data_IF_340857870729
#
_entry.id   IF_340857870729
#
_cell.length_a   1.000
_cell.length_b   1.000
_cell.length_c   1.000
_cell.angle_alpha   90.00
_cell.angle_beta   90.00
_cell.angle_gamma   90.00
#
_symmetry.space_group_name_H-M   'P 1'
#
loop_
_entity.id
_entity.type
_entity.pdbx_description
1 polymer ?
#
# COMPACT_ATOMS: atom_id res chain seq x y z
N UNK A 1 -34.30 -11.71 2.68
CA UNK A 1 -32.94 -11.14 2.54
C UNK A 1 -32.14 -11.14 3.29
N UNK A 2 -31.17 -12.51 3.72
CA UNK A 2 -30.50 -12.79 4.92
C UNK A 2 -29.54 -11.56 4.96
N UNK A 3 -29.54 -11.27 6.28
CA UNK A 3 -28.43 -9.91 6.71
C UNK A 3 -27.41 -10.48 6.48
N UNK A 4 -26.46 -9.66 5.45
CA UNK A 4 -24.92 -10.31 5.15
C UNK A 4 -24.26 -9.76 6.59
N UNK A 5 -24.00 -10.35 7.18
CA UNK A 5 -22.97 -10.13 8.14
C UNK A 5 -21.80 -9.37 8.06
N UNK A 6 -21.85 -8.47 8.27
CA UNK A 6 -20.83 -6.96 8.44
C UNK A 6 -19.38 -7.79 7.91
N UNK A 7 -19.30 -8.50 9.18
CA UNK A 7 -18.05 -9.05 9.50
C UNK A 7 -17.38 -9.88 8.77
N UNK A 8 -17.97 -10.07 7.62
CA UNK A 8 -17.30 -11.40 6.68
C UNK A 8 -16.30 -10.18 5.28
N UNK A 9 -15.18 -10.12 5.82
CA UNK A 9 -14.02 -10.19 4.54
C UNK A 9 -14.35 -10.13 3.71
N UNK A 10 -14.59 -9.30 2.62
CA UNK A 10 -15.44 -9.76 0.89
C UNK A 10 -14.15 -10.41 0.56
N UNK A 11 -14.50 -12.11 0.21
CA UNK A 11 -13.91 -13.07 -0.49
C UNK A 11 -13.38 -12.43 -1.56
N UNK A 12 -13.81 -11.95 -2.79
CA UNK A 12 -13.46 -11.95 -4.23
C UNK A 12 -12.39 -10.82 -3.93
N UNK A 13 -11.37 -10.71 -4.75
CA UNK A 13 -10.35 -9.84 -5.04
C UNK A 13 -11.13 -8.67 -5.86
N UNK A 14 -11.01 -7.26 -6.27
CA UNK A 14 -10.98 -6.60 -6.93
C UNK A 14 -11.02 -7.24 -8.25
N UNK A 15 -8.92 -7.39 -8.35
CA UNK A 15 -9.04 -7.70 -9.75
C UNK A 15 -7.84 -9.01 -9.49
N UNK A 16 -7.81 -9.88 -10.13
CA UNK A 16 -7.13 -11.08 -10.09
C UNK A 16 -6.81 -11.57 -11.40
N UNK A 17 -5.24 -11.71 -11.62
CA UNK A 17 -4.59 -12.01 -13.13
C UNK A 17 -3.54 -12.82 -13.48
N UNK A 18 -3.22 -13.70 -12.71
CA UNK A 18 -2.78 -14.96 -12.07
C UNK A 18 -3.07 -15.62 -13.32
N UNK A 19 -4.18 -15.41 -13.54
CA UNK A 19 -5.00 -16.80 -15.35
C UNK A 19 -5.71 -15.94 -15.89
N UNK A 20 -6.82 -16.42 -16.75
CA UNK A 20 -7.63 -15.48 -17.48
C UNK A 20 -9.11 -16.35 -16.70
N UNK A 21 -8.98 -17.27 -15.79
CA UNK A 21 -10.05 -17.86 -15.28
C UNK A 21 -9.87 -16.92 -13.83
N UNK A 22 -8.89 -16.58 -12.95
CA UNK A 22 -8.96 -16.13 -11.98
C UNK A 22 -9.31 -14.19 -12.46
N UNK A 23 -9.18 -14.18 -13.59
CA UNK A 23 -9.12 -12.58 -13.82
C UNK A 23 -11.08 -12.83 -14.04
N UNK A 24 -11.65 -13.48 -15.11
CA UNK A 24 -12.87 -13.41 -15.15
C UNK A 24 -14.13 -13.79 -13.43
N UNK A 25 -13.34 -14.17 -13.09
CA UNK A 25 -13.73 -14.46 -11.50
C UNK A 25 -13.58 -13.22 -10.90
N UNK A 26 -12.84 -12.33 -10.75
CA UNK A 26 -12.68 -11.24 -10.22
C UNK A 26 -13.49 -10.03 -10.67
N UNK A 27 -13.79 -8.94 -9.42
CA UNK A 27 -15.09 -7.65 -9.59
C UNK A 27 -14.56 -7.24 -11.25
N UNK A 28 -13.39 -7.15 -11.73
CA UNK A 28 -12.59 -6.33 -13.05
C UNK A 28 -13.02 -7.00 -13.93
N UNK A 29 -12.60 -8.70 -13.86
CA UNK A 29 -13.56 -9.73 -15.28
C UNK A 29 -15.48 -9.07 -15.16
N UNK A 30 -15.49 -9.70 -13.99
CA UNK A 30 -17.05 -9.61 -13.96
C UNK A 30 -17.74 -8.38 -14.66
N UNK A 31 -16.42 -7.07 -14.59
CA UNK A 31 -17.23 -5.83 -15.21
C UNK A 31 -17.19 -5.77 -16.58
N UNK A 32 -15.67 -6.23 -17.19
CA UNK A 32 -15.36 -6.29 -18.50
C UNK A 32 -16.56 -7.33 -19.21
N UNK A 33 -16.54 -8.42 -18.78
CA UNK A 33 -18.12 -9.30 -19.05
C UNK A 33 -18.85 -8.40 -19.46
N UNK A 34 -19.80 -7.95 -18.52
CA UNK A 34 -20.57 -6.79 -18.35
C UNK A 34 -20.61 -6.13 -19.53
N UNK A 35 -19.40 -5.15 -20.09
CA UNK A 35 -19.41 -4.38 -20.86
C UNK A 35 -19.02 -4.69 -21.84
N UNK A 36 -18.50 -6.07 -22.32
CA UNK A 36 -18.44 -6.61 -23.66
C UNK A 36 -20.09 -7.16 -24.17
N UNK A 37 -20.91 -7.97 -23.11
CA UNK A 37 -22.22 -8.20 -23.41
C UNK A 37 -23.37 -6.61 -23.54
N UNK A 38 -22.78 -5.58 -23.32
CA UNK A 38 -23.85 -4.67 -23.10
C UNK A 38 -23.55 -4.23 -24.83
N UNK A 39 -21.98 -3.92 -25.02
CA UNK A 39 -21.39 -3.47 -26.23
C UNK A 39 -22.18 -4.43 -27.79
N UNK A 40 -22.42 -5.67 -27.09
CA UNK A 40 -22.35 -6.84 -27.85
C UNK A 40 -24.19 -7.00 -28.08
N UNK A 41 -24.66 -6.73 -27.24
CA UNK A 41 -26.44 -6.95 -27.14
C UNK A 41 -27.12 -5.28 -27.28
N UNK A 42 -26.76 -4.57 -26.74
CA UNK A 42 -27.13 -3.24 -26.20
C UNK A 42 -26.74 -2.31 -27.10
N UNK A 43 -26.01 -2.27 -28.25
CA UNK A 43 -25.55 -1.35 -29.14
C UNK A 43 -26.13 -0.53 -29.53
N UNK A 44 -27.14 -1.20 -30.37
CA UNK A 44 -27.81 0.15 -31.04
C UNK A 44 -29.04 1.15 -29.79
N UNK A 45 -28.66 0.76 -28.73
CA UNK A 45 -29.33 1.68 -27.46
C UNK A 45 -28.47 2.36 -26.81
N UNK A 46 -27.38 1.73 -26.57
CA UNK A 46 -27.01 1.96 -25.55
C UNK A 46 -25.50 2.21 -25.56
N UNK A 47 -24.45 2.70 -25.59
CA UNK A 47 -22.76 2.64 -25.58
C UNK A 47 -22.10 2.83 -24.10
N UNK A 48 -21.61 3.01 -23.44
CA UNK A 48 -20.88 2.70 -22.35
C UNK A 48 -19.38 2.87 -22.48
N UNK A 49 -18.94 4.47 -22.21
CA UNK A 49 -17.35 4.77 -22.58
C UNK A 49 -16.99 4.59 -21.57
N UNK A 50 -15.15 4.15 -20.95
CA UNK A 50 -14.42 4.51 -19.94
C UNK A 50 -14.08 5.86 -20.32
N UNK A 51 -13.98 6.61 -18.61
CA UNK A 51 -13.81 8.11 -18.97
C UNK A 51 -11.99 7.89 -18.60
N UNK A 52 -11.14 8.33 -19.52
CA UNK A 52 -9.85 8.46 -19.15
C UNK A 52 -9.45 9.56 -18.32
N UNK A 53 -8.49 10.23 -17.64
CA UNK A 53 -8.24 10.98 -16.95
C UNK A 53 -7.11 11.63 -17.29
N UNK A 54 -6.49 12.80 -17.68
CA UNK A 54 -5.23 13.10 -17.75
C UNK A 54 -4.76 13.34 -16.40
N UNK A 55 -3.39 12.73 -16.36
CA UNK A 55 -2.94 13.03 -15.02
C UNK A 55 -2.15 14.45 -15.26
N UNK A 56 -1.59 15.50 -14.43
CA UNK A 56 -0.93 16.12 -13.98
C UNK A 56 0.66 15.88 -13.35
N UNK A 57 0.77 14.91 -11.93
CA UNK A 57 1.44 14.26 -10.85
C UNK A 57 1.53 13.45 -10.97
N UNK A 58 2.68 12.40 -11.21
CA UNK A 58 3.04 11.11 -10.98
C UNK A 58 4.23 10.96 -10.37
N UNK A 59 3.67 10.00 -8.82
CA UNK A 59 5.19 9.79 -8.05
C UNK A 59 5.10 8.40 -7.75
N UNK A 60 6.34 7.62 -7.18
CA UNK A 60 6.22 6.55 -6.56
C UNK A 60 6.51 5.69 -8.29
N UNK A 61 6.92 6.07 -9.34
CA UNK A 61 7.36 5.43 -9.83
C UNK A 61 8.79 4.67 -10.04
N UNK A 62 9.44 5.27 -8.99
CA UNK A 62 11.34 4.85 -8.71
C UNK A 62 10.53 3.90 -7.32
N UNK A 63 11.51 3.31 -6.44
CA UNK A 63 11.85 2.31 -5.38
C UNK A 63 12.08 3.38 -4.70
N UNK A 64 11.38 3.58 -3.54
CA UNK A 64 11.82 4.32 -2.59
C UNK A 64 12.82 4.15 -2.11
N UNK A 65 13.88 5.16 -2.03
CA UNK A 65 15.38 5.04 -0.75
C UNK A 65 14.37 4.26 0.60
N UNK A 66 14.58 2.54 0.79
CA UNK A 66 14.53 2.42 2.00
C UNK A 66 14.66 2.97 3.07
N UNK A 67 13.51 3.58 3.48
CA UNK A 67 13.97 4.35 4.71
C UNK A 67 14.07 3.06 6.37
N UNK A 68 13.94 1.94 5.70
CA UNK A 68 13.96 0.89 7.14
C UNK A 68 15.20 0.66 8.01
N UNK A 69 16.69 1.11 7.29
CA UNK A 69 17.13 1.22 7.26
C UNK A 69 18.13 2.37 9.00
N UNK A 70 17.34 3.39 8.32
CA UNK A 70 17.45 4.48 9.04
C UNK A 70 16.13 4.70 10.37
N UNK A 71 14.86 4.12 10.23
CA UNK A 71 14.09 3.22 11.34
C UNK A 71 15.32 2.46 12.28
N UNK A 72 15.49 1.72 11.99
CA UNK A 72 15.97 0.07 12.92
C UNK A 72 17.48 0.85 13.49
N UNK A 73 18.00 2.04 12.60
CA UNK A 73 19.33 2.98 13.31
C UNK A 73 18.92 3.93 15.03
N UNK A 74 17.38 4.53 14.35
CA UNK A 74 16.87 5.04 15.38
C UNK A 74 16.27 4.27 16.58
N UNK A 75 15.68 3.17 16.01
CA UNK A 75 14.96 2.34 17.12
C UNK A 75 16.35 1.01 18.02
N UNK A 76 17.21 1.83 17.77
CA UNK A 76 18.57 1.26 18.44
C UNK A 76 19.05 2.53 19.13
N UNK A 77 18.53 3.52 19.28
CA UNK A 77 19.02 4.56 20.29
C UNK A 77 18.33 4.29 21.65
N UNK A 78 17.14 4.24 21.54
CA UNK A 78 16.81 3.37 22.92
C UNK A 78 16.79 1.97 23.41
N UNK A 79 16.58 1.83 24.52
CA UNK A 79 16.63 0.24 25.05
C UNK A 79 14.98 -0.38 24.69
N UNK A 80 14.93 -1.32 24.16
CA UNK A 80 13.87 -2.13 24.28
C UNK A 80 13.36 -2.94 24.86
N UNK A 81 12.58 -3.21 25.67
CA UNK A 81 12.30 -4.20 27.01
C UNK A 81 10.88 -4.96 26.02
N UNK A 82 10.85 -6.35 26.61
CA UNK A 82 9.82 -6.88 26.36
C UNK A 82 8.72 -7.19 27.97
N UNK A 83 7.63 -7.48 27.80
CA UNK A 83 6.53 -7.72 28.53
C UNK A 83 5.81 -8.66 28.12
N UNK A 84 6.07 -9.51 28.60
CA UNK A 84 4.68 -10.84 28.49
C UNK A 84 3.71 -10.87 30.01
N UNK A 85 2.75 -10.57 29.55
CA UNK A 85 1.21 -10.12 30.37
C UNK A 85 0.35 -12.07 30.34
N UNK A 86 0.40 -12.71 29.14
CA UNK A 86 0.06 -13.60 29.14
C UNK A 86 0.99 -14.86 29.68
N UNK A 87 1.83 -14.94 29.38
CA UNK A 87 2.54 -15.87 30.61
C UNK A 87 2.15 -17.81 30.15
N UNK A 88 1.80 -17.83 28.96
CA UNK A 88 1.77 -19.28 28.84
C UNK A 88 2.63 -19.88 27.89
N UNK A 89 2.67 -21.28 27.19
CA UNK A 89 4.16 -21.51 26.30
C UNK A 89 4.14 -20.97 25.28
N UNK A 90 3.03 -20.26 24.34
CA UNK A 90 2.66 -19.61 22.99
C UNK A 90 3.40 -18.23 23.25
N UNK A 91 3.18 -17.43 24.26
CA UNK A 91 3.80 -16.24 24.45
C UNK A 91 5.11 -16.04 24.88
N UNK A 92 5.52 -17.47 26.11
CA UNK A 92 7.04 -18.03 26.13
C UNK A 92 7.65 -17.83 24.88
N UNK A 93 7.49 -18.60 23.44
CA UNK A 93 7.48 -19.22 21.95
C UNK A 93 7.75 -17.93 21.35
N UNK A 94 6.59 -17.04 21.66
CA UNK A 94 6.36 -15.21 20.76
C UNK A 94 7.94 -14.64 21.36
N UNK A 95 8.00 -14.73 22.89
CA UNK A 95 9.12 -13.69 22.95
C UNK A 95 10.66 -14.13 22.36
N UNK A 96 10.90 -15.47 22.70
CA UNK A 96 11.81 -16.19 22.22
C UNK A 96 12.17 -15.77 20.72
N UNK A 97 11.15 -15.92 19.78
CA UNK A 97 11.04 -16.15 18.47
C UNK A 97 11.55 -14.20 18.11
N UNK A 98 10.32 -12.86 19.31
CA UNK A 98 10.89 -12.30 18.65
C UNK A 98 12.08 -11.40 19.24
N UNK A 99 12.89 -11.90 19.89
CA UNK A 99 14.38 -11.95 20.27
C UNK A 99 15.48 -12.07 19.59
N UNK A 100 14.99 -13.28 18.64
CA UNK A 100 16.10 -14.13 18.09
C UNK A 100 15.65 -12.68 16.11
N UNK A 101 15.04 -12.75 16.05
CA UNK A 101 14.23 -11.71 14.76
C UNK A 101 14.82 -10.20 15.09
N UNK A 102 14.55 -9.79 15.64
CA UNK A 102 14.47 -8.63 15.99
C UNK A 102 16.53 -7.99 16.42
N UNK A 103 17.24 -9.37 16.49
CA UNK A 103 18.80 -8.87 16.81
C UNK A 103 19.04 -9.35 15.76
N UNK A 104 18.75 -10.32 14.73
CA UNK A 104 18.89 -10.95 13.42
C UNK A 104 18.73 -9.74 12.43
N UNK A 105 17.64 -9.00 12.40
CA UNK A 105 16.88 -7.93 11.02
C UNK A 105 16.85 -6.89 11.80
N UNK A 106 17.44 -6.73 12.76
CA UNK A 106 17.62 -5.20 13.20
C UNK A 106 18.54 -5.01 13.89
N UNK A 107 19.23 -5.45 14.76
CA UNK A 107 20.41 -5.61 15.58
C UNK A 107 19.63 -5.05 16.99
N UNK A 108 18.77 -5.26 17.51
CA UNK A 108 17.77 -4.79 18.36
C UNK A 108 17.87 -5.80 19.33
N UNK A 109 18.75 -5.16 21.11
CA UNK A 109 18.76 -6.61 21.80
C UNK A 109 17.96 -5.62 22.44
N UNK A 110 17.19 -7.05 23.27
CA UNK A 110 15.77 -6.47 24.43
C UNK A 110 16.32 -7.06 25.67
N UNK A 111 16.29 -5.97 26.16
CA UNK A 111 16.46 -5.70 27.99
C UNK A 111 15.45 -6.18 28.46
N UNK A 112 16.30 -6.79 29.69
CA UNK A 112 15.59 -7.01 31.09
C UNK A 112 15.44 -5.79 32.06
N UNK A 113 14.03 -6.21 32.95
CA UNK A 113 13.68 -5.26 33.55
C UNK A 113 12.29 -4.18 33.54
N UNK A 114 12.44 -3.16 33.77
CA UNK A 114 11.38 -2.12 33.81
C UNK A 114 12.25 -0.96 32.98
N UNK A 115 11.16 -0.51 31.67
CA UNK A 115 11.62 0.64 30.61
C UNK A 115 11.60 1.67 31.47
N UNK A 116 12.29 2.86 31.23
CA UNK A 116 12.31 4.27 31.36
C UNK A 116 11.68 4.93 30.70
N UNK A 117 11.09 6.41 30.86
CA UNK A 117 10.36 7.36 30.00
C UNK A 117 11.39 7.52 28.90
N UNK A 118 10.89 6.99 27.62
CA UNK A 118 11.77 7.29 26.19
C UNK A 118 11.79 5.69 25.86
N UNK A 119 12.24 5.01 26.58
CA UNK A 119 11.91 3.23 26.27
C UNK A 119 11.16 2.93 25.35
N UNK A 120 11.45 1.63 24.28
CA UNK A 120 10.66 0.88 23.89
C UNK A 120 10.29 -0.13 24.53
N UNK A 121 9.14 -0.44 24.53
CA UNK A 121 8.07 -1.75 25.20
C UNK A 121 7.61 -2.70 24.34
N UNK A 122 7.69 -4.24 24.33
CA UNK A 122 7.03 -4.88 22.78
C UNK A 122 6.30 -5.53 24.64
N UNK A 123 4.30 -5.61 24.44
CA UNK A 123 3.94 -5.70 25.41
C UNK A 123 2.90 -7.10 24.94
N UNK A 124 3.21 -8.23 25.08
CA UNK A 124 2.68 -9.19 24.40
C UNK A 124 1.45 -9.43 25.54
N UNK A 125 -0.14 -9.67 24.24
CA UNK A 125 -1.00 -9.24 25.04
C UNK A 125 -2.01 -10.65 24.89
N UNK A 126 -3.61 -10.89 24.79
CA UNK A 126 -4.16 -11.99 23.84
C UNK A 126 -5.03 -10.15 23.63
N UNK A 127 -5.77 -11.28 22.19
CA UNK A 127 -6.54 -10.26 21.13
C UNK A 127 -7.54 -9.74 22.07
N UNK A 128 -8.96 -8.66 21.52
CA UNK A 128 -9.47 -8.02 22.34
C UNK A 128 -10.56 -9.08 22.37
N UNK A 129 -10.96 -10.46 21.96
CA UNK A 129 -11.92 -10.97 22.01
C UNK A 129 -12.03 -11.73 23.38
N UNK A 130 -10.49 -12.06 23.63
CA UNK A 130 -10.49 -12.57 25.16
C UNK A 130 -10.99 -11.87 26.06
N UNK A 131 -10.82 -10.57 26.34
CA UNK A 131 -10.77 -10.02 27.52
C UNK A 131 -12.81 -9.26 27.45
N UNK A 132 -13.15 -9.31 26.14
CA UNK A 132 -14.45 -9.02 26.68
C UNK A 132 -15.73 -9.18 27.75
N UNK A 133 -15.32 -10.95 28.26
CA UNK A 133 -16.15 -10.60 29.38
C UNK A 133 -15.34 -10.30 30.83
N UNK A 134 -13.96 -9.48 30.43
CA UNK A 134 -13.84 -8.79 32.09
C UNK A 134 -12.59 -7.70 31.39
N UNK A 135 -13.19 -6.57 30.56
CA UNK A 135 -12.23 -5.70 30.07
C UNK A 135 -11.38 -4.84 31.07
N UNK A 136 -11.15 -5.21 32.24
CA UNK A 136 -10.81 -4.68 33.17
C UNK A 136 -9.25 -4.67 33.45
N UNK A 137 -9.51 -6.40 33.04
CA UNK A 137 -8.05 -7.09 32.97
C UNK A 137 -7.27 -7.07 31.58
N UNK A 138 -7.76 -6.33 30.69
CA UNK A 138 -7.28 -5.50 29.48
C UNK A 138 -5.42 -5.24 29.97
N UNK A 139 -4.89 -5.57 29.62
CA UNK A 139 -3.64 -5.06 30.05
C UNK A 139 -2.80 -4.06 28.62
N UNK A 140 -3.93 -4.28 27.67
CA UNK A 140 -3.71 -3.30 26.59
C UNK A 140 -3.66 -1.20 27.22
N UNK A 141 -4.35 -1.16 27.83
CA UNK A 141 -4.97 0.29 28.31
C UNK A 141 -3.73 0.42 29.91
N UNK A 142 -3.41 -0.28 30.25
CA UNK A 142 -2.37 -0.03 31.51
C UNK A 142 -1.47 -0.26 31.37
N UNK A 143 -0.77 0.56 29.94
CA UNK A 143 0.30 0.53 28.98
C UNK A 143 1.21 1.86 29.71
N UNK A 144 2.78 2.08 29.87
CA UNK A 144 3.52 3.17 30.34
C UNK A 144 3.20 4.22 29.52
N UNK A 145 2.36 5.72 29.63
CA UNK A 145 2.64 6.39 28.70
C UNK A 145 3.76 7.70 28.12
N UNK A 146 4.66 7.26 28.94
CA UNK A 146 5.59 7.73 28.85
C UNK A 146 6.63 7.08 28.15
N UNK A 147 6.35 4.99 27.13
CA UNK A 147 7.11 4.74 26.20
C UNK A 147 6.79 4.37 25.20
N UNK A 148 7.90 4.17 24.48
CA UNK A 148 6.79 4.26 22.96
C UNK A 148 6.10 2.32 23.10
N UNK A 149 5.10 1.89 23.21
CA UNK A 149 4.68 0.71 23.25
C UNK A 149 4.27 0.22 22.04
N UNK A 150 4.43 -0.83 22.07
CA UNK A 150 3.69 -2.16 20.96
C UNK A 150 3.27 -3.31 21.55
N UNK A 151 2.02 -3.16 21.07
CA UNK A 151 1.07 -4.51 21.82
C UNK A 151 1.30 -5.62 20.38
N UNK A 152 1.78 -7.27 21.34
CA UNK A 152 1.89 -7.68 20.31
C UNK A 152 0.62 -9.13 20.54
N UNK A 153 -0.18 -9.45 19.86
CA UNK A 153 -1.67 -10.48 20.16
C UNK A 153 -1.09 -12.19 20.10
N UNK A 154 -0.82 -12.63 21.07
CA UNK A 154 -0.10 -14.10 20.85
C UNK A 154 -1.00 -14.98 19.84
N UNK A 155 -2.27 -14.86 19.41
CA UNK A 155 -3.40 -15.60 18.25
C UNK A 155 -2.99 -14.66 17.07
N UNK A 156 -2.22 -13.85 17.08
CA UNK A 156 -2.52 -13.04 15.57
C UNK A 156 -1.04 -13.07 15.11
N UNK A 157 0.00 -12.19 15.86
CA UNK A 157 1.37 -11.91 15.56
C UNK A 157 2.22 -13.56 15.34
N UNK A 158 2.03 -14.10 13.95
CA UNK A 158 3.32 -14.87 13.66
C UNK A 158 4.13 -14.23 13.08
N UNK A 159 5.86 -14.83 13.87
CA UNK A 159 7.11 -14.85 13.01
C UNK A 159 7.30 -16.26 13.19
N UNK A 160 7.45 -16.16 11.37
CA UNK A 160 8.10 -17.25 10.77
C UNK A 160 9.64 -17.91 11.67
N UNK A 161 9.30 -19.39 12.07
CA UNK A 161 10.20 -20.40 12.40
C UNK A 161 11.29 -20.62 11.75
N UNK A 162 12.36 -20.91 12.63
CA UNK A 162 13.93 -21.40 12.01
C UNK A 162 13.42 -22.70 10.78
N UNK A 163 12.33 -23.53 10.44
CA UNK A 163 13.00 -24.24 9.90
C UNK A 163 12.13 -23.49 7.95
N UNK A 164 11.73 -22.23 7.79
CA UNK A 164 11.68 -21.36 6.63
C UNK A 164 13.16 -21.03 6.33
N UNK A 165 14.36 -21.44 6.08
CA UNK A 165 15.77 -21.40 5.93
C UNK A 165 15.82 -20.92 4.23
N UNK A 166 14.55 -20.95 3.78
CA UNK A 166 14.92 -21.06 1.80
C UNK A 166 14.63 -19.52 1.59
N UNK A 167 14.84 -18.42 2.99
CA UNK A 167 14.72 -17.08 2.09
C UNK A 167 14.94 -15.90 3.82
N UNK A 168 16.23 -16.04 3.88
CA UNK A 168 17.23 -14.49 4.04
C UNK A 168 16.36 -13.25 4.19
N UNK A 169 15.10 -13.94 4.40
CA UNK A 169 13.62 -11.95 4.52
C UNK A 169 13.08 -12.24 5.47
N UNK A 170 13.50 -10.55 6.11
CA UNK A 170 12.56 -10.16 6.87
C UNK A 170 11.16 -10.50 6.84
N UNK A 171 10.17 -11.07 7.96
CA UNK A 171 8.54 -10.75 7.59
C UNK A 171 8.39 -9.80 7.50
N UNK A 172 7.07 -10.07 6.76
CA UNK A 172 5.89 -8.56 6.88
C UNK A 172 5.87 -8.27 8.19
N UNK A 173 5.62 -9.15 8.75
CA UNK A 173 4.72 -8.61 10.41
C UNK A 173 6.00 -7.93 11.03
N UNK A 174 6.87 -8.58 11.31
CA UNK A 174 8.80 -8.12 11.85
C UNK A 174 8.47 -6.59 11.41
N UNK A 175 8.57 -6.28 10.39
CA UNK A 175 8.94 -4.92 9.19
C UNK A 175 7.39 -4.08 9.80
N UNK A 176 6.54 -4.48 10.02
CA UNK A 176 5.34 -3.57 10.00
C UNK A 176 5.26 -2.75 11.64
N UNK A 177 6.01 -3.94 12.62
CA UNK A 177 6.04 -3.76 13.89
C UNK A 177 6.79 -2.71 14.47
N UNK A 178 8.03 -2.89 13.39
CA UNK A 178 9.49 -1.46 13.59
C UNK A 178 8.74 -0.40 13.07
N UNK A 179 7.70 -0.24 11.84
CA UNK A 179 7.57 0.92 11.14
C UNK A 179 6.56 1.80 11.97
N UNK A 180 5.73 0.71 12.84
CA UNK A 180 5.02 1.58 13.88
C UNK A 180 5.67 2.37 15.11
N UNK A 181 6.44 1.00 15.70
CA UNK A 181 6.98 1.71 16.73
C UNK A 181 7.89 3.05 16.31
N UNK A 182 8.56 3.10 14.89
CA UNK A 182 9.23 4.30 14.44
C UNK A 182 7.92 5.57 14.46
N UNK A 183 6.85 5.16 13.98
CA UNK A 183 6.11 6.70 14.23
C UNK A 183 5.72 7.07 15.78
N UNK A 184 5.45 6.00 16.87
CA UNK A 184 5.23 6.34 17.75
C UNK A 184 6.38 6.72 18.68
N UNK A 185 7.32 6.38 18.59
CA UNK A 185 8.46 7.63 19.16
C UNK A 185 8.73 8.56 18.33
N UNK A 186 8.43 9.08 16.96
CA UNK A 186 8.28 10.45 16.71
C UNK A 186 6.92 11.13 17.41
N UNK A 187 5.70 10.62 17.60
CA UNK A 187 4.91 10.87 18.31
C UNK A 187 5.05 11.30 19.65
N UNK A 188 5.95 10.39 20.22
CA UNK A 188 6.25 10.62 21.90
C UNK A 188 7.01 11.97 21.85
N UNK A 189 8.44 11.93 20.74
CA UNK A 189 9.92 12.84 21.11
C UNK A 189 9.30 14.29 20.01
N UNK A 190 7.61 14.24 19.89
CA UNK A 190 7.32 15.36 19.32
C UNK A 190 8.23 16.17 18.44
N UNK A 191 8.90 14.95 17.69
CA UNK A 191 9.55 15.55 16.22
C UNK A 191 9.84 14.45 15.32
N UNK A 192 9.55 14.76 13.87
CA UNK A 192 9.74 14.23 12.37
C UNK A 192 11.48 13.59 12.58
N UNK A 193 11.15 12.25 12.98
CA UNK A 193 12.49 11.68 12.28
C UNK A 193 12.58 10.69 11.24
N UNK A 194 11.29 9.85 11.08
CA UNK A 194 11.41 9.28 10.36
C UNK A 194 11.33 9.72 8.74
N UNK A 195 11.11 10.98 8.30
CA UNK A 195 11.39 11.61 7.51
C UNK A 195 12.01 13.36 7.10
N UNK A 196 12.54 13.15 5.88
CA UNK A 196 13.39 14.62 5.78
C UNK A 196 12.45 15.79 6.05
N UNK A 197 12.07 16.22 6.80
CA UNK A 197 10.84 16.96 6.74
C UNK A 197 11.58 18.23 6.08
N UNK A 198 13.03 19.11 6.42
CA UNK A 198 13.77 19.77 6.06
C UNK A 198 13.71 19.68 4.36
N UNK A 199 14.42 18.83 3.86
CA UNK A 199 14.65 18.63 2.84
C UNK A 199 13.36 18.98 1.55
N UNK A 200 11.43 18.79 2.14
CA UNK A 200 10.68 18.92 2.05
C UNK A 200 10.11 20.87 1.60
N UNK A 201 11.11 21.46 1.64
CA UNK A 201 11.10 22.73 1.68
C UNK A 201 10.06 23.92 2.24
N UNK A 202 9.21 22.97 3.20
CA UNK A 202 8.11 24.51 3.71
C UNK A 202 8.86 25.50 4.49
N UNK A 203 8.66 26.20 4.59
CA UNK A 203 9.16 27.24 5.22
C UNK A 203 7.89 28.18 6.55
N UNK A 204 6.95 27.93 5.93
CA UNK A 204 5.84 27.92 7.25
C UNK A 204 4.92 26.64 7.52
N UNK A 205 4.91 26.72 8.79
CA UNK A 205 4.18 25.58 9.56
C UNK A 205 3.36 24.95 8.57
N UNK A 206 3.03 23.52 8.28
CA UNK A 206 1.91 22.72 7.86
C UNK A 206 0.85 22.21 9.07
N UNK A 207 -0.23 22.51 9.18
CA UNK A 207 -1.12 21.78 9.91
C UNK A 207 -2.19 20.74 8.96
N UNK A 208 -2.60 20.32 9.83
CA UNK A 208 -3.25 18.88 9.61
C UNK A 208 -4.15 18.29 10.31
N UNK A 209 -5.32 18.31 10.72
CA UNK A 209 -6.23 18.41 11.13
C UNK A 209 -7.11 17.47 10.56
N UNK A 210 -7.50 16.28 11.80
CA UNK A 210 -9.02 15.39 11.60
C UNK A 210 -10.41 15.62 12.96
N UNK A 211 -11.11 15.09 12.35
CA UNK A 211 -12.16 14.88 13.66
C UNK A 211 -12.27 13.65 13.89
N UNK A 212 -11.56 12.77 15.03
CA UNK A 212 -11.30 11.62 15.18
C UNK A 212 -12.36 10.67 15.28
N UNK A 213 -12.12 9.10 15.12
CA UNK A 213 -13.60 8.64 14.70
C UNK A 213 -14.60 8.54 16.72
N UNK A 214 -13.68 8.48 17.21
CA UNK A 214 -14.68 8.24 18.86
C UNK A 214 -15.66 9.81 18.81
N UNK A 215 -15.34 10.67 18.04
CA UNK A 215 -16.43 11.89 17.84
C UNK A 215 -17.65 12.21 17.01
N UNK A 216 -17.26 10.97 15.89
CA UNK A 216 -18.32 10.53 14.76
C UNK A 216 -19.40 10.39 15.25
N UNK A 217 -20.70 10.65 15.66
CA UNK A 217 -21.89 10.43 15.97
C UNK A 217 -22.93 11.30 16.02
N UNK A 218 -24.22 10.98 15.73
CA UNK A 218 -25.55 11.85 15.23
C UNK A 218 -26.01 12.61 16.89
N UNK A 219 -25.42 12.45 17.55
CA UNK A 219 -25.34 13.61 19.08
C UNK A 219 -24.28 13.97 19.19
N UNK A 220 -22.79 13.45 19.14
CA UNK A 220 -21.34 13.78 19.41
C UNK A 220 -21.39 15.02 18.91
N UNK A 221 -20.99 16.03 20.07
CA UNK A 221 -19.99 17.53 19.62
C UNK A 221 -18.95 17.07 18.99
N UNK A 222 -18.83 17.53 17.64
CA UNK A 222 -17.85 17.46 16.98
C UNK A 222 -16.52 17.83 17.67
N UNK A 223 -14.97 16.88 17.86
CA UNK A 223 -13.85 17.26 18.40
C UNK A 223 -12.81 17.15 17.49
N UNK A 224 -11.96 18.60 17.19
CA UNK A 224 -10.93 18.63 16.40
C UNK A 224 -9.30 17.78 17.02
N UNK A 225 -8.50 17.27 16.06
CA UNK A 225 -7.15 17.22 16.59
C UNK A 225 -6.62 17.91 15.36
N UNK A 226 -5.72 18.80 15.91
CA UNK A 226 -4.28 19.38 14.98
C UNK A 226 -3.09 18.89 15.61
N UNK A 227 -2.24 18.50 14.10
CA UNK A 227 -1.22 18.79 14.34
C UNK A 227 -0.61 19.53 13.47
N UNK A 228 0.52 20.56 14.11
CA UNK A 228 1.29 21.50 13.58
C UNK A 228 2.45 21.15 13.20
N UNK A 229 3.37 20.99 12.23
CA UNK A 229 4.52 20.61 11.93
C UNK A 229 5.31 22.01 11.18
N UNK A 230 6.42 22.27 12.57
CA UNK A 230 6.99 23.73 11.99
C UNK A 230 8.19 22.82 10.92
N UNK A 231 9.46 24.00 10.41
CA UNK A 231 10.16 23.65 9.21
C UNK A 231 11.30 22.60 9.94
N UNK A 232 11.76 22.84 11.05
CA UNK A 232 12.62 21.84 11.50
C UNK A 232 12.07 20.36 11.79
N UNK A 233 10.83 20.08 11.52
CA UNK A 233 10.14 19.15 11.81
C UNK A 233 9.90 18.86 13.59
N UNK A 234 9.59 20.07 14.26
CA UNK A 234 8.84 19.88 15.47
C UNK A 234 7.49 19.40 15.20
N UNK A 235 6.91 18.98 16.12
CA UNK A 235 5.67 18.49 15.96
C UNK A 235 4.64 19.09 17.19
N UNK A 236 3.58 19.99 17.28
CA UNK A 236 2.86 20.61 18.04
C UNK A 236 1.55 20.08 18.00
N UNK A 237 0.77 19.15 19.18
CA UNK A 237 -0.13 19.00 19.08
C UNK A 237 -1.06 19.30 19.66
N UNK A 238 -2.44 19.63 19.12
CA UNK A 238 -3.35 20.62 19.86
C UNK A 238 -5.23 19.91 19.22
N UNK A 239 -6.16 20.47 20.63
CA UNK A 239 -7.32 19.58 20.26
C UNK A 239 -8.24 20.60 21.12
N UNK A 240 -9.46 20.62 20.21
CA UNK A 240 -10.53 21.46 20.51
C UNK A 240 -12.10 20.44 20.30
N UNK A 241 -13.06 21.02 20.83
CA UNK A 241 -14.55 21.07 20.98
C UNK A 241 -15.16 22.25 19.90
N UNK A 242 -16.06 21.59 18.98
CA UNK A 242 -17.00 22.39 18.47
C UNK A 242 -17.43 23.46 18.99
N UNK A 243 -17.34 24.86 18.98
CA UNK A 243 -18.01 25.87 20.15
C UNK A 243 -19.52 26.16 18.58
N UNK A 244 -20.58 26.77 19.74
CA UNK A 244 -21.44 27.88 18.89
C UNK A 244 -21.30 28.95 18.88
N UNK A 245 -20.16 29.60 19.24
CA UNK A 245 -19.32 31.05 19.34
C UNK A 245 -18.07 30.86 19.19
N UNK A 246 -17.00 30.81 17.92
CA UNK A 246 -16.01 30.64 17.58
C UNK A 246 -14.80 31.81 18.28
N UNK A 247 -14.35 31.56 19.16
CA UNK A 247 -13.29 32.94 19.64
C UNK A 247 -12.06 33.04 18.57
N UNK A 248 -11.49 31.95 18.05
CA UNK A 248 -10.58 31.71 17.07
C UNK A 248 -10.86 31.22 15.62
N UNK A 249 -10.67 32.54 14.97
CA UNK A 249 -10.86 33.01 13.33
C UNK A 249 -10.29 31.49 12.47
N UNK A 250 -9.36 30.73 12.78
CA UNK A 250 -8.57 29.58 12.96
C UNK A 250 -9.31 28.48 12.56
N UNK A 251 -9.89 27.70 14.04
CA UNK A 251 -10.90 27.30 14.53
C UNK A 251 -12.21 27.28 13.62
N UNK A 252 -12.89 28.51 13.33
CA UNK A 252 -13.94 28.51 12.74
C UNK A 252 -13.53 27.97 11.55
N UNK A 253 -13.03 28.48 10.98
CA UNK A 253 -12.60 28.21 9.08
C UNK A 253 -12.52 26.68 9.16
N UNK A 254 -11.75 26.01 10.28
CA UNK A 254 -11.47 24.34 10.49
C UNK A 254 -12.66 23.81 10.39
N UNK A 255 -13.80 24.33 11.01
CA UNK A 255 -14.82 23.81 11.10
C UNK A 255 -15.42 23.75 9.99
N UNK A 256 -15.93 24.89 9.70
CA UNK A 256 -16.39 25.38 7.98
C UNK A 256 -16.23 24.17 7.11
N UNK A 257 -14.71 23.80 7.17
CA UNK A 257 -14.41 23.20 6.15
C UNK A 257 -14.82 21.49 6.33
N UNK A 258 -14.96 21.43 7.30
CA UNK A 258 -15.42 20.20 7.59
C UNK A 258 -17.20 19.82 7.19
N UNK A 259 -17.77 20.82 7.42
CA UNK A 259 -19.17 20.82 6.54
C UNK A 259 -19.32 20.91 5.54
N UNK A 260 -20.57 20.26 5.36
CA UNK A 260 -21.05 19.88 4.22
C UNK A 260 -21.94 21.60 3.71
N UNK A 261 -23.06 21.25 2.15
CA UNK A 261 -23.58 22.55 1.58
C UNK A 261 -25.09 22.60 2.89
N UNK A 262 -25.27 21.98 3.99
CA UNK A 262 -26.38 22.14 5.22
C UNK A 262 -26.08 22.83 6.71
N UNK A 263 -24.76 22.81 6.46
CA UNK A 263 -23.91 23.36 7.87
C UNK A 263 -23.58 22.38 8.47
N UNK A 264 -23.55 20.37 8.23
CA UNK A 264 -23.69 19.49 9.18
C UNK A 264 -22.10 18.78 8.61
N UNK A 265 -21.41 18.12 9.79
CA UNK A 265 -20.38 17.35 9.26
C UNK A 265 -20.14 16.45 8.64
N UNK A 266 -19.69 16.62 7.18
CA UNK A 266 -19.22 15.76 6.22
C UNK A 266 -18.51 14.76 6.03
N UNK A 267 -19.43 13.32 6.02
CA UNK A 267 -18.96 12.24 6.86
C UNK A 267 -17.52 11.92 5.77
N UNK A 268 -17.65 12.15 4.58
CA UNK A 268 -16.86 11.93 3.34
C UNK A 268 -15.52 12.88 3.61
N UNK A 269 -15.15 14.00 4.30
CA UNK A 269 -14.09 14.39 4.87
C UNK A 269 -13.17 13.93 5.58
N UNK A 270 -12.23 13.35 4.83
CA UNK A 270 -10.93 12.05 6.26
C UNK A 270 -9.88 13.06 6.31
N UNK A 271 -9.88 14.09 6.19
CA UNK A 271 -8.43 15.46 7.10
C UNK A 271 -8.58 16.52 5.96
N UNK A 272 -8.01 17.34 7.12
CA UNK A 272 -7.39 19.25 5.86
C UNK A 272 -5.62 19.22 6.25
N UNK A 273 -5.26 19.65 5.58
CA UNK A 273 -4.26 20.27 5.16
C UNK A 273 -3.81 21.46 4.93
N UNK A 274 -3.19 22.77 5.89
CA UNK A 274 -2.87 23.92 4.64
C UNK A 274 -2.14 24.31 6.12
N UNK A 275 -1.28 25.30 4.76
CA UNK A 275 -0.04 26.80 5.79
C UNK A 275 -0.77 27.48 6.00
N UNK A 276 -2.08 28.45 5.42
CA UNK A 276 -2.63 29.40 5.44
C UNK A 276 -3.89 28.94 5.32
N UNK A 277 -4.84 29.45 6.77
CA UNK A 277 -5.83 29.28 7.33
C UNK A 277 -7.04 30.00 6.51
N UNK A 278 -6.66 30.66 5.84
CA UNK A 278 -7.50 31.31 4.53
C UNK A 278 -7.57 30.62 3.24
N UNK A 279 -6.66 29.38 3.40
CA UNK A 279 -6.54 28.45 2.35
C UNK A 279 -6.40 27.05 2.43
N UNK A 280 -7.40 26.30 3.09
CA UNK A 280 -7.23 25.22 3.45
C UNK A 280 -7.78 23.96 2.57
N UNK A 281 -6.80 23.02 2.52
CA UNK A 281 -6.96 21.61 1.23
C UNK A 281 -7.87 20.77 2.16
N UNK A 282 -9.13 20.43 1.75
CA UNK A 282 -10.10 20.09 2.32
C UNK A 282 -10.33 18.48 1.54
N UNK A 283 -9.70 17.13 2.24
CA UNK A 283 -9.68 15.86 1.58
C UNK A 283 -10.67 15.25 1.24
N UNK A 284 -11.85 14.96 0.47
CA UNK A 284 -13.03 13.79 0.22
C UNK A 284 -12.30 12.63 0.24
N UNK A 285 -13.31 11.47 0.65
CA UNK A 285 -12.93 10.40 -0.22
C UNK A 285 -14.21 10.46 -1.42
N UNK A 286 -14.22 9.84 -2.38
CA UNK A 286 -15.61 9.78 -3.47
C UNK A 286 -15.82 8.21 -3.59
N UNK A 287 -16.83 7.97 -3.92
CA UNK A 287 -17.25 6.67 -4.25
C UNK A 287 -16.23 6.11 -5.96
N UNK A 288 -15.96 7.06 -6.67
CA UNK A 288 -14.98 6.79 -8.03
C UNK A 288 -13.79 6.08 -7.41
N UNK A 289 -13.32 4.90 -7.67
CA UNK A 289 -12.11 4.22 -7.75
C UNK A 289 -11.94 3.87 -9.52
N UNK A 290 -10.17 3.69 -9.44
CA UNK A 290 -9.32 3.44 -10.95
C UNK A 290 -9.40 1.85 -11.56
N UNK A 291 -9.34 1.81 -12.62
CA UNK A 291 -9.30 0.81 -13.29
C UNK A 291 -8.05 0.15 -14.13
N UNK A 292 -7.52 -0.31 -14.06
CA UNK A 292 -6.59 -1.33 -14.99
C UNK A 292 -6.81 -0.90 -16.47
N UNK A 293 -6.39 -1.08 -17.51
CA UNK A 293 -6.56 -0.80 -18.80
C UNK A 293 -7.13 -2.55 -19.17
N UNK A 294 -8.73 -3.12 -18.66
CA UNK A 294 -9.37 -4.13 -18.64
C UNK A 294 -9.75 -4.84 -19.95
N UNK A 295 -9.55 -4.32 -21.17
CA UNK A 295 -9.52 -4.92 -22.23
C UNK A 295 -8.16 -5.56 -22.58
N UNK A 296 -7.23 -4.88 -22.65
CA UNK A 296 -6.12 -5.03 -22.87
C UNK A 296 -5.17 -6.19 -21.85
N UNK A 297 -5.67 -6.26 -20.52
CA UNK A 297 -5.45 -7.05 -19.89
C UNK A 297 -6.09 -8.54 -20.12
N UNK A 298 -7.34 -8.45 -20.81
CA UNK A 298 -8.36 -9.46 -20.64
C UNK A 298 -7.45 -10.66 -22.31
N UNK A 299 -7.34 -9.81 -23.40
CA UNK A 299 -6.60 -10.06 -24.10
C UNK A 299 -5.63 -10.68 -24.26
N UNK A 300 -4.62 -9.78 -23.39
CA UNK A 300 -3.24 -10.32 -22.85
C UNK A 300 -3.48 -11.97 -22.14
N UNK A 301 -4.58 -11.79 -21.51
CA UNK A 301 -4.56 -13.06 -20.57
C UNK A 301 -5.18 -14.65 -21.55
N UNK A 302 -5.82 -14.00 -22.39
CA UNK A 302 -6.21 -14.80 -23.58
C UNK A 302 -5.35 -15.71 -24.59
N UNK A 303 -4.29 -15.08 -24.69
CA UNK A 303 -3.24 -15.08 -25.60
C UNK A 303 -2.20 -15.98 -24.84
N UNK A 304 -2.42 -16.04 -23.68
CA UNK A 304 -1.29 -16.76 -23.06
C UNK A 304 -1.56 -17.92 -21.68
N UNK A 305 -2.83 -18.60 -22.19
CA UNK A 305 -3.00 -19.79 -21.51
C UNK A 305 -1.82 -20.54 -21.15
N UNK A 306 -1.52 -20.89 -19.67
CA UNK A 306 -0.02 -21.80 -18.77
C UNK A 306 -0.58 -23.31 -19.59
N UNK A 307 -1.84 -23.68 -19.88
CA UNK A 307 -2.18 -24.97 -20.07
C UNK A 307 -2.18 -25.11 -21.26
N UNK A 308 -2.15 -24.52 -22.59
CA UNK A 308 -1.81 -24.56 -24.02
C UNK A 308 -0.87 -25.58 -24.41
N UNK A 309 -1.30 -26.20 -25.52
CA UNK A 309 -0.44 -27.46 -25.93
C UNK A 309 -0.03 -26.43 -27.42
N UNK A 310 1.61 -26.70 -27.21
CA UNK A 310 2.04 -25.85 -28.69
C UNK A 310 3.15 -26.82 -28.95
N UNK A 311 3.60 -26.84 -30.47
CA UNK A 311 4.34 -27.33 -31.07
C UNK A 311 5.99 -26.64 -30.95
N UNK A 312 6.69 -28.40 -30.22
CA UNK A 312 8.03 -27.50 -29.76
C UNK A 312 8.91 -26.90 -31.02
N UNK A 313 8.75 -28.25 -32.07
CA UNK A 313 9.72 -28.02 -33.33
C UNK A 313 10.08 -25.78 -34.04
N UNK A 314 8.30 -25.60 -33.99
CA UNK A 314 8.58 -24.08 -34.81
C UNK A 314 8.75 -23.44 -33.88
N UNK A 315 9.47 -23.06 -32.52
CA UNK A 315 9.51 -22.72 -31.63
C UNK A 315 11.23 -22.98 -31.78
N UNK A 316 11.27 -24.31 -31.64
CA UNK A 316 13.00 -24.45 -31.20
C UNK A 316 13.88 -23.66 -32.38
N UNK A 317 13.48 -23.87 -33.56
CA UNK A 317 13.94 -23.48 -34.81
C UNK A 317 14.13 -22.33 -34.86
N UNK A 318 12.80 -21.09 -34.35
CA UNK A 318 13.71 -19.46 -34.22
C UNK A 318 14.80 -19.32 -33.22
N UNK A 319 14.62 -20.04 -32.30
CA UNK A 319 16.08 -19.94 -31.18
C UNK A 319 17.51 -20.38 -31.88
N UNK A 320 16.82 -21.71 -32.92
CA UNK A 320 18.23 -22.00 -33.55
C UNK A 320 18.87 -20.77 -34.65
N UNK A 321 17.70 -20.20 -35.53
CA UNK A 321 18.24 -19.30 -36.43
C UNK A 321 19.01 -18.42 -35.64
N UNK A 322 18.72 -17.51 -34.59
CA UNK A 322 19.18 -16.93 -33.72
C UNK A 322 20.85 -16.77 -33.77
N UNK A 323 21.66 -18.33 -33.90
CA UNK A 323 22.49 -18.39 -33.30
C UNK A 323 23.79 -17.94 -34.23
N UNK A 324 23.23 -17.37 -35.63
CA UNK A 324 24.53 -16.80 -36.50
C UNK A 324 24.29 -15.56 -36.13
N UNK A 325 24.14 -14.49 -35.50
CA UNK A 325 23.88 -13.72 -35.41
C UNK A 325 23.94 -13.37 -33.86
N UNK A 326 24.19 -14.47 -33.42
CA UNK A 326 24.26 -13.76 -31.90
C UNK A 326 26.34 -13.98 -31.41
N UNK A 327 26.35 -12.60 -30.52
CA UNK A 327 28.17 -13.07 -30.23
C UNK A 327 28.36 -13.93 -29.20
N UNK A 328 29.41 -14.76 -29.45
CA UNK A 328 30.18 -15.62 -28.93
C UNK A 328 29.32 -15.99 -26.94
N UNK A 329 29.33 -14.81 -26.03
CA UNK A 329 28.93 -14.91 -25.04
C UNK A 329 27.51 -15.28 -24.85
N UNK A 330 26.92 -14.92 -26.02
CA UNK A 330 25.34 -15.24 -26.07
C UNK A 330 24.88 -16.39 -26.27
N UNK A 331 25.97 -16.89 -27.47
CA UNK A 331 25.49 -18.11 -28.12
C UNK A 331 25.45 -19.15 -27.18
N UNK A 332 26.50 -19.34 -26.33
CA UNK A 332 26.12 -20.50 -25.10
C UNK A 332 24.83 -20.44 -24.71
N UNK A 333 24.47 -19.07 -24.54
CA UNK A 333 22.84 -19.26 -23.59
C UNK A 333 22.15 -19.72 -24.72
N UNK A 334 22.34 -19.50 -25.87
CA UNK A 334 21.11 -19.76 -26.61
C UNK A 334 20.79 -20.97 -27.01
N UNK A 335 22.42 -21.55 -26.74
CA UNK A 335 22.25 -23.48 -27.04
C UNK A 335 21.84 -23.85 -25.63
N UNK A 336 22.00 -23.19 -24.86
CA UNK A 336 21.08 -23.86 -23.48
C UNK A 336 19.80 -24.04 -23.77
N UNK A 337 19.38 -22.80 -24.24
CA UNK A 337 17.96 -22.59 -24.53
C UNK A 337 17.27 -23.36 -25.41
N UNK A 338 17.57 -23.46 -26.53
CA UNK A 338 17.35 -24.33 -27.66
C UNK A 338 17.45 -26.42 -27.21
N UNK A 339 18.53 -26.45 -26.46
CA UNK A 339 18.51 -27.85 -25.72
C UNK A 339 17.52 -27.94 -24.75
N UNK A 340 17.28 -27.02 -23.39
CA UNK A 340 16.18 -27.27 -23.59
C UNK A 340 14.90 -27.32 -24.13
N UNK A 341 14.50 -26.61 -24.88
CA UNK A 341 13.07 -27.02 -25.67
C UNK A 341 13.33 -28.21 -26.40
N UNK A 342 14.34 -28.67 -26.81
CA UNK A 342 14.26 -30.20 -27.26
C UNK A 342 14.24 -31.00 -26.43
N UNK A 343 14.77 -31.19 -25.41
CA UNK A 343 14.42 -32.17 -24.16
C UNK A 343 12.96 -32.18 -23.95
N UNK A 344 12.19 -31.27 -24.14
CA UNK A 344 10.30 -31.66 -24.43
C UNK A 344 9.83 -32.45 -24.99
N UNK A 345 8.90 -32.66 -24.57
CA UNK A 345 7.82 -33.53 -25.67
C UNK A 345 7.73 -32.46 -26.48
N UNK A 346 7.53 -33.57 -28.49
CA UNK A 346 6.80 -32.75 -29.17
C UNK A 346 5.97 -31.90 -29.19
N UNK A 347 5.09 -32.13 -28.19
CA UNK A 347 3.70 -30.87 -27.64
C UNK A 347 4.38 -30.66 -26.18
N UNK A 348 4.06 -29.39 -25.81
CA UNK A 348 4.52 -28.87 -24.14
C UNK A 348 3.37 -28.51 -23.71
N UNK A 349 3.52 -27.90 -22.83
CA UNK A 349 2.05 -26.69 -22.31
C UNK A 349 3.18 -25.41 -22.23
N UNK A 350 2.49 -23.99 -22.80
CA UNK A 350 3.06 -23.02 -23.03
C UNK A 350 4.18 -22.49 -21.33
N UNK A 351 3.57 -23.13 -20.43
CA UNK A 351 3.99 -23.10 -18.80
C UNK A 351 5.60 -23.46 -19.00
N UNK A 352 5.78 -24.70 -19.57
CA UNK A 352 6.69 -25.81 -19.83
C UNK A 352 7.83 -24.68 -20.82
N UNK A 353 7.54 -24.47 -21.67
CA UNK A 353 8.21 -23.56 -23.32
C UNK A 353 8.47 -22.21 -22.14
N UNK A 354 7.93 -21.56 -22.12
CA UNK A 354 7.82 -20.53 -20.98
C UNK A 354 9.12 -20.49 -19.83
N UNK A 355 9.51 -21.59 -19.50
CA UNK A 355 10.23 -22.00 -18.75
C UNK A 355 11.70 -22.11 -19.03
N UNK A 356 11.95 -22.51 -20.02
CA UNK A 356 13.13 -22.85 -20.47
C UNK A 356 14.09 -21.40 -21.01
N UNK A 357 12.96 -20.40 -21.20
CA UNK A 357 13.59 -19.05 -22.18
C UNK A 357 14.03 -18.50 -20.85
N UNK A 358 14.09 -18.49 -20.01
CA UNK A 358 14.38 -17.83 -18.23
C UNK A 358 13.91 -16.15 -18.87
N UNK A 359 12.84 -15.90 -18.85
CA UNK A 359 11.64 -14.97 -19.29
C UNK A 359 12.42 -13.40 -18.40
N UNK A 360 13.12 -13.64 -16.87
CA UNK A 360 14.12 -12.60 -16.20
C UNK A 360 14.77 -12.13 -16.51
N UNK A 361 15.46 -12.69 -18.21
CA UNK A 361 17.13 -12.65 -18.42
C UNK A 361 16.55 -11.25 -19.62
N UNK A 362 17.89 -10.68 -19.93
CA UNK A 362 17.51 -9.96 -21.30
C UNK A 362 17.36 -10.59 -22.60
N UNK A 363 18.09 -12.07 -22.51
CA UNK A 363 18.17 -12.61 -23.55
C UNK A 363 16.81 -13.84 -24.02
N UNK A 364 16.50 -14.11 -22.65
CA UNK A 364 14.91 -14.98 -22.64
C UNK A 364 13.78 -13.93 -23.31
N UNK A 365 13.85 -12.66 -22.75
CA UNK A 365 13.26 -12.03 -23.22
C UNK A 365 13.23 -11.06 -24.90
N UNK A 366 14.24 -11.18 -25.33
CA UNK A 366 14.17 -11.03 -26.91
C UNK A 366 14.25 -12.49 -27.51
N UNK A 367 14.45 -13.85 -26.95
CA UNK A 367 13.97 -15.01 -27.43
C UNK A 367 12.49 -14.88 -27.75
N UNK A 368 11.99 -14.66 -26.61
CA UNK A 368 10.15 -14.33 -26.72
C UNK A 368 9.67 -13.72 -27.63
N UNK A 369 9.92 -12.17 -27.66
CA UNK A 369 9.60 -11.54 -28.20
C UNK A 369 10.29 -11.93 -30.15
N UNK A 370 11.39 -12.70 -30.51
CA UNK A 370 11.60 -13.32 -31.89
C UNK A 370 10.65 -14.54 -31.67
N UNK A 371 10.20 -15.45 -31.41
CA UNK A 371 9.02 -16.34 -31.34
C UNK A 371 8.02 -16.15 -31.36
N UNK A 372 7.51 -15.12 -30.70
CA UNK A 372 6.45 -13.95 -31.54
C UNK A 372 6.48 -13.02 -32.57
N UNK A 373 7.20 -12.63 -32.77
CA UNK A 373 7.53 -12.18 -34.39
C UNK A 373 7.53 -12.67 -35.64
N UNK A 374 8.17 -14.32 -35.12
CA UNK A 374 8.01 -15.24 -36.54
C UNK A 374 6.98 -16.22 -36.38
N UNK A 375 6.33 -17.06 -35.18
CA UNK A 375 5.89 -17.63 -35.26
C UNK A 375 3.90 -17.10 -34.61
N UNK A 376 3.80 -15.80 -34.11
CA UNK A 376 2.88 -15.73 -33.52
C UNK A 376 2.55 -16.03 -32.29
N UNK A 377 3.58 -16.54 -31.65
CA UNK A 377 3.04 -17.37 -30.68
C UNK A 377 3.51 -16.67 -29.00
N UNK A 378 2.80 -16.08 -28.13
CA UNK A 378 3.55 -15.25 -27.10
C UNK A 378 4.00 -16.39 -25.42
N UNK A 379 4.82 -16.78 -26.30
CA UNK A 379 5.34 -17.67 -24.68
C UNK A 379 5.32 -17.32 -22.79
N UNK A 380 5.42 -15.53 -22.91
CA UNK A 380 5.28 -14.55 -21.56
C UNK A 380 5.17 -13.54 -21.95
N UNK A 381 4.02 -13.39 -21.43
CA UNK A 381 2.96 -12.01 -21.22
C UNK A 381 3.84 -10.87 -21.16
N UNK A 382 4.57 -10.75 -20.29
CA UNK A 382 6.23 -9.78 -19.38
C UNK A 382 4.76 -9.08 -19.00
N UNK A 383 4.12 -9.37 -18.26
CA UNK A 383 3.08 -8.34 -17.36
C UNK A 383 3.78 -7.69 -16.10
N UNK A 384 5.13 -7.57 -15.96
CA UNK A 384 5.58 -7.45 -15.07
C UNK A 384 6.52 -6.97 -15.05
N UNK A 385 6.68 -6.73 -17.05
CA UNK A 385 7.72 -5.72 -17.41
C UNK A 385 7.76 -4.20 -17.27
N UNK A 386 8.45 -3.46 -17.07
CA UNK A 386 7.80 -1.48 -16.86
C UNK A 386 6.95 -1.20 -17.73
N UNK A 387 7.48 -1.50 -19.30
CA UNK A 387 6.44 -1.28 -20.27
C UNK A 387 5.11 -1.62 -19.94
N UNK A 388 5.01 -2.84 -20.16
CA UNK A 388 3.78 -3.33 -20.51
C UNK A 388 3.15 -3.18 -19.01
N UNK A 389 3.80 -3.48 -18.01
CA UNK A 389 3.09 -3.43 -16.82
C UNK A 389 2.36 -1.91 -16.66
N UNK A 390 3.20 -0.88 -16.71
CA UNK A 390 2.87 0.72 -16.73
C UNK A 390 1.47 0.65 -17.96
N UNK A 391 1.47 -0.04 -19.57
CA UNK A 391 0.87 -0.02 -19.78
C UNK A 391 -0.91 -0.51 -19.36
N UNK A 392 -0.89 -1.57 -18.78
CA UNK A 392 -1.79 -2.30 -18.19
C UNK A 392 -2.32 -1.90 -16.68
N UNK A 393 -1.34 -1.12 -16.27
CA UNK A 393 -1.95 -1.12 -14.66
C UNK A 393 -1.87 0.03 -13.65
N UNK A 394 -1.24 1.20 -15.12
CA UNK A 394 -0.84 2.81 -14.75
C UNK A 394 -1.89 3.05 -13.81
N UNK A 395 -3.17 3.30 -14.79
CA UNK A 395 -4.40 3.21 -13.41
C UNK A 395 -5.22 3.21 -11.81
N UNK A 396 -3.58 1.87 -12.04
CA UNK A 396 -4.25 1.03 -10.04
C UNK A 396 -2.63 1.40 -9.65
N UNK A 397 -1.50 2.34 -10.46
CA UNK A 397 -0.26 2.30 -9.23
C UNK A 397 -0.29 3.46 -9.11
N UNK A 398 0.62 3.29 -8.41
CA UNK A 398 1.53 4.91 -7.53
C UNK A 398 0.71 5.25 -7.13
N UNK A 399 1.04 7.12 -7.19
CA UNK A 399 0.53 8.11 -6.43
C UNK A 399 0.40 8.82 -7.70
N UNK A 400 -0.94 9.34 -8.31
CA UNK A 400 -1.56 10.07 -9.65
C UNK A 400 -2.34 11.50 -9.18
N UNK A 401 -2.17 12.61 -9.78
CA UNK A 401 -3.07 13.70 -9.74
C UNK A 401 -3.75 14.32 -10.79
N UNK A 402 -4.92 14.75 -10.80
CA UNK A 402 -5.38 15.16 -12.02
C UNK A 402 -6.73 16.48 -11.45
N UNK A 403 -6.76 17.14 -12.50
CA UNK A 403 -7.69 18.21 -11.94
C UNK A 403 -8.87 18.52 -12.79
N UNK A 404 -10.54 18.61 -12.25
CA UNK A 404 -11.39 18.58 -12.74
C UNK A 404 -12.38 19.37 -12.42
N UNK A 405 -12.69 20.76 -13.07
CA UNK A 405 -13.36 21.89 -12.79
C UNK A 405 -12.49 22.80 -11.38
N UNK A 406 -12.93 23.00 -10.67
CA UNK A 406 -12.24 23.54 -9.08
C UNK A 406 -11.64 22.82 -8.26
N UNK A 407 -11.31 21.41 -8.72
CA UNK A 407 -11.05 20.58 -7.69
C UNK A 407 -9.50 19.54 -8.18
N UNK A 408 -8.98 19.06 -7.53
CA UNK A 408 -7.73 18.46 -7.66
C UNK A 408 -8.20 16.79 -6.99
N UNK A 409 -8.12 15.97 -7.89
CA UNK A 409 -8.34 14.35 -7.70
C UNK A 409 -7.26 13.70 -7.69
N UNK A 410 -6.88 12.54 -6.41
CA UNK A 410 -5.73 11.77 -6.59
C UNK A 410 -6.66 10.32 -6.38
N UNK A 411 -5.35 9.53 -6.17
CA UNK A 411 -5.48 8.02 -6.00
C UNK A 411 -3.90 7.40 -5.75
N UNK A 412 -3.85 7.15 -4.58
CA UNK A 412 -2.70 6.03 -4.09
C UNK A 412 -2.96 4.13 -3.97
N UNK A 413 -2.01 4.20 -4.95
CA UNK A 413 -2.05 2.27 -5.16
C UNK A 413 -0.77 1.64 -4.61
N UNK A 414 -0.72 0.78 -5.04
CA UNK A 414 0.53 0.14 -4.42
C UNK A 414 1.64 0.05 -5.57
N UNK A 415 2.95 0.25 -5.06
CA UNK A 415 3.98 0.40 -5.66
C UNK A 415 3.97 -0.92 -6.68
N UNK A 416 4.50 0.25 -8.49
CA UNK A 416 4.42 -0.99 -9.29
C UNK A 416 5.91 -2.31 -8.97
N UNK A 417 6.70 -1.71 -8.32
CA UNK A 417 7.63 -3.24 -8.18
C UNK A 417 7.23 -3.99 -7.11
N UNK A 418 6.01 -3.63 -5.92
CA UNK A 418 5.48 -4.90 -5.18
C UNK A 418 4.10 -5.86 -6.17
N UNK A 419 3.79 -5.47 -7.24
CA UNK A 419 2.85 -5.94 -8.00
C UNK A 419 2.67 -7.47 -7.62
N UNK A 420 1.42 -7.56 -7.00
CA UNK A 420 1.33 -9.30 -7.04
C UNK A 420 0.07 -9.63 -8.31
N UNK A 421 0.08 -10.41 -8.03
CA UNK A 421 -1.28 -11.18 -9.59
C UNK A 421 -2.33 -11.10 -9.18
N UNK A 422 -2.64 -10.68 -8.15
CA UNK A 422 -4.28 -9.52 -7.67
C UNK A 422 -3.73 -8.56 -6.51
N UNK A 423 -4.91 -7.90 -6.69
CA UNK A 423 -5.28 -7.13 -6.06
C UNK A 423 -6.77 -7.14 -5.34
N UNK A 424 -6.81 -7.01 -4.13
CA UNK A 424 -8.00 -7.41 -3.37
C UNK A 424 -8.58 -6.19 -3.04
N UNK A 425 -8.54 -5.00 -3.10
CA UNK A 425 -9.29 -3.65 -3.73
C UNK A 425 -9.04 -2.70 -4.55
N UNK A 426 -9.91 -1.91 -4.85
CA UNK A 426 -9.86 -0.71 -5.68
C UNK A 426 -8.89 0.26 -4.92
N UNK A 427 -8.33 1.38 -5.99
CA UNK A 427 -7.96 2.79 -5.42
C UNK A 427 -8.77 3.21 -5.41
N UNK A 428 -9.20 3.73 -4.40
CA UNK A 428 -10.27 5.03 -4.14
C UNK A 428 -9.59 6.40 -4.78
N UNK A 429 -10.41 7.40 -5.48
CA UNK A 429 -9.99 8.19 -5.85
C UNK A 429 -10.93 9.22 -4.44
N UNK A 430 -9.97 10.33 -4.42
CA UNK A 430 -9.93 11.35 -3.61
C UNK A 430 -10.30 12.52 -4.56
N UNK A 431 -11.10 13.71 -3.79
CA UNK A 431 -11.14 15.21 -4.21
C UNK A 431 -10.52 16.05 -2.63
N UNK A 432 -10.14 16.85 -3.73
CA UNK A 432 -9.47 17.97 -2.88
C UNK A 432 -9.80 18.95 -3.46
N UNK A 433 -10.55 20.07 -2.88
CA UNK A 433 -10.74 21.36 -2.76
C UNK A 433 -10.20 22.40 -1.67
N UNK A 434 -10.10 23.63 -2.51
CA UNK A 434 -9.14 24.89 -1.31
C UNK A 434 -10.55 25.51 -0.71
N UNK A 435 -9.95 26.12 0.24
CA UNK A 435 -11.53 27.32 0.36
C UNK A 435 -10.92 28.63 0.10
N UNK A 436 -9.65 28.89 0.06
CA UNK A 436 -8.88 30.11 -0.44
C UNK A 436 -8.97 30.28 -2.21
N UNK A 437 -9.51 29.18 -3.09
CA UNK A 437 -9.65 29.05 -4.26
C UNK A 437 -9.23 28.11 -5.15
N UNK A 438 -8.66 27.69 -6.15
CA UNK A 438 -8.02 26.10 -6.54
C UNK A 438 -7.13 25.58 -5.19
N UNK A 439 -7.27 24.60 -5.59
CA UNK A 439 -6.02 23.63 -4.63
C UNK A 439 -4.94 23.49 -5.54
N UNK A 440 -4.04 23.80 -4.47
CA UNK A 440 -2.52 23.53 -4.87
C UNK A 440 -1.63 21.90 -4.20
N UNK A 441 -2.78 20.88 -4.33
CA UNK A 441 -2.82 19.66 -3.14
C UNK A 441 -1.15 19.23 -3.97
N UNK A 442 -0.31 19.44 -4.90
CA UNK A 442 0.72 18.45 -5.54
C UNK A 442 1.57 18.91 -4.55
N UNK A 443 1.72 19.62 -3.97
CA UNK A 443 2.64 19.92 -2.84
C UNK A 443 2.97 19.09 -1.92
N UNK A 444 1.79 18.36 -1.55
CA UNK A 444 1.37 17.55 -0.43
C UNK A 444 2.03 16.35 -0.55
N UNK A 445 1.95 15.84 -2.09
CA UNK A 445 1.80 14.09 -2.85
C UNK A 445 3.33 13.42 -2.15
N UNK A 446 4.22 13.70 -1.60
CA UNK A 446 5.87 13.57 -1.25
C UNK A 446 5.61 13.21 -0.27
N UNK A 447 4.61 13.93 0.94
CA UNK A 447 4.18 13.15 2.21
C UNK A 447 3.27 11.54 2.10
N UNK A 448 2.99 11.43 0.54
CA UNK A 448 2.31 10.19 0.64
C UNK A 448 3.25 9.11 0.29
N UNK A 449 4.45 9.47 -0.48
CA UNK A 449 5.56 8.38 -1.14
C UNK A 449 6.47 7.68 0.05
N UNK A 450 6.06 7.52 0.82
CA UNK A 450 6.80 6.88 1.79
C UNK A 450 6.47 5.77 2.42
N UNK A 451 7.85 4.71 2.77
CA UNK A 451 7.43 3.11 3.29
C UNK A 451 7.72 2.89 4.68
N UNK A 452 7.74 3.96 5.44
CA UNK A 452 7.65 3.77 7.02
C UNK A 452 5.97 4.14 7.55
N UNK A 453 5.57 3.93 6.48
CA UNK A 453 3.93 3.43 7.02
C UNK A 453 2.86 2.25 6.49
N UNK A 454 3.07 2.49 5.27
CA UNK A 454 2.94 1.25 4.26
C UNK A 454 3.41 0.53 4.09
N UNK A 455 3.68 -1.02 3.77
CA UNK A 455 5.08 -1.50 3.26
C UNK A 455 4.11 -1.98 1.79
N UNK A 456 4.86 -2.19 0.73
CA UNK A 456 4.85 -2.40 -0.67
C UNK A 456 3.02 -1.73 -1.28
N UNK A 457 2.48 -0.46 -0.99
CA UNK A 457 2.07 0.54 -1.16
C UNK A 457 2.41 1.57 -0.61
N UNK A 458 1.84 2.95 -1.42
CA UNK A 458 1.85 4.42 -0.93
C UNK A 458 0.63 4.44 -0.01
N UNK A 459 0.99 5.61 0.68
CA UNK A 459 0.03 6.24 1.66
C UNK A 459 -1.24 6.84 1.01
N UNK A 460 -2.01 6.65 2.12
CA UNK A 460 -3.47 6.97 1.28
C UNK A 460 -3.53 8.59 1.47
N UNK A 461 -3.11 9.19 2.36
CA UNK A 461 -3.09 10.55 3.07
C UNK A 461 -1.80 10.98 3.64
N UNK A 462 -1.48 12.08 3.35
CA UNK A 462 0.12 12.25 4.15
C UNK A 462 0.38 11.83 5.50
N UNK A 463 1.28 11.21 5.24
CA UNK A 463 1.64 10.62 6.72
C UNK A 463 1.67 11.34 7.90
N UNK A 464 1.82 12.79 8.54
CA UNK A 464 1.30 13.17 9.44
C UNK A 464 0.03 13.09 9.53
N UNK A 465 -0.74 12.93 9.01
CA UNK A 465 -1.98 11.95 10.12
C UNK A 465 -2.37 10.63 10.03
N UNK A 466 -0.98 9.74 10.00
CA UNK A 466 -0.88 8.62 10.67
C UNK A 466 -0.16 8.68 12.06
N UNK A 467 0.52 10.23 12.47
CA UNK A 467 0.90 10.78 13.45
C UNK A 467 0.29 11.38 14.51
N UNK A 468 -1.02 12.18 14.15
CA UNK A 468 -2.28 12.95 14.55
C UNK A 468 -3.08 11.22 15.08
N UNK A 469 -3.32 10.19 14.29
CA UNK A 469 -4.28 9.46 14.73
C UNK A 469 -3.01 8.45 15.51
N UNK A 470 -2.06 8.36 15.77
CA UNK A 470 -1.18 7.88 17.12
C UNK A 470 -1.37 8.26 18.37
N UNK A 471 -1.75 10.45 18.07
CA UNK A 471 -1.38 10.57 19.15
C UNK A 471 -2.68 10.53 20.17
N UNK A 472 -1.86 10.30 21.30
CA UNK A 472 -3.36 9.87 22.63
C UNK A 472 -3.07 11.41 23.36
N UNK A 473 -4.24 12.64 23.46
CA UNK A 473 -4.15 13.30 24.73
C UNK A 473 -4.02 12.77 25.60
N UNK A 474 -2.77 13.79 26.81
CA UNK A 474 -2.56 13.62 28.22
C UNK A 474 -4.31 14.03 28.72
#
# INVERSE_FOLDING_TARGET
>A
MKNLDKSQKNTVSFLAFGSLDEFRRSKVGVLQNFLGNVARLLAPYLTLNMQYLQEEAHLGCRPARSQMEKIRRRLREAPAFVEDTVQDERSAELVHLLRLKLNEYSGISLCEGVPAAGDTLFRIVHDKEFYEDCPEQDPYRKAPVHCTVQHLTVEDFKLPGDECEKKKKEGAALRKVLQELAVKRDVLQKKITCYDWAAAGYTSPVNFVIIPEESKGKDKQPHYRRLRVYSDGILEYSQWEEELFWQDDEQEKIARAFQDDRGKVDPHVEGLVYQDPDNIHVIRKTDRYTLPEITLLQELLARTPNGEQLSVEPLAAVVQNMFSDAPEKERQALEIIYSDLLALAPQATRKQLSSCLGLRTVLGRRVNEEIFARTGVLLGSGMKQNKTKEQLFAGTLDIRLFTQGNAQYYYSGPCGQSLQQSLARACCIRKVTATGGQPHFAEYLPLMEVDFVRASAWTVLPFPFKYLREWKPQ
#
